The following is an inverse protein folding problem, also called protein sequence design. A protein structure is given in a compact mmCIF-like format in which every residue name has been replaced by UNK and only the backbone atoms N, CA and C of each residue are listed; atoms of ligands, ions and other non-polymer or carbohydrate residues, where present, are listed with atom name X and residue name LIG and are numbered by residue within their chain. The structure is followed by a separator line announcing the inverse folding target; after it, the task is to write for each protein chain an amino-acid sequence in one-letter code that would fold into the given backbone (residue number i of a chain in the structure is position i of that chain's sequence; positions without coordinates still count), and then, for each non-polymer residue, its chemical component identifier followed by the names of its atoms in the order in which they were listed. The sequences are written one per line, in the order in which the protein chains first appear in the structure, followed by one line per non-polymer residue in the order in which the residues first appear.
data_IF_545622869500
#
_entry.id   IF_545622869500
#
_cell.length_a   1.000
_cell.length_b   1.000
_cell.length_c   1.000
_cell.angle_alpha   90.00
_cell.angle_beta   90.00
_cell.angle_gamma   90.00
#
_symmetry.space_group_name_H-M   'P 1'
#
loop_
_entity.id
_entity.type
_entity.pdbx_description
1 polymer ?
#
# COMPACT_ATOMS: atom_id res chain seq x y z
N UNK A 1 16.06 45.43 43.47
CA UNK A 1 16.64 45.01 42.07
C UNK A 1 15.94 43.50 41.84
N UNK A 2 14.84 42.77 42.29
CA UNK A 2 14.92 41.51 42.57
C UNK A 2 15.40 40.41 40.94
N UNK A 3 15.77 39.49 40.84
CA UNK A 3 16.24 38.81 39.89
C UNK A 3 15.07 37.30 39.71
N UNK A 4 15.27 37.44 38.04
CA UNK A 4 14.07 36.45 37.97
C UNK A 4 14.99 35.47 37.87
N UNK A 5 14.94 34.29 38.74
CA UNK A 5 16.17 32.92 37.84
C UNK A 5 14.93 31.80 36.98
N UNK A 6 15.49 32.37 35.30
CA UNK A 6 15.25 31.20 34.38
C UNK A 6 15.80 29.98 34.95
N UNK A 7 14.66 28.61 34.78
CA UNK A 7 14.89 27.12 34.80
C UNK A 7 15.18 27.27 33.54
N UNK A 8 15.70 26.69 32.70
CA UNK A 8 15.70 26.15 31.42
C UNK A 8 15.66 24.56 31.45
N UNK A 9 14.63 24.13 31.71
CA UNK A 9 14.32 22.64 31.13
C UNK A 9 14.90 21.70 30.10
N UNK A 10 15.76 21.39 29.77
CA UNK A 10 16.19 20.91 28.36
C UNK A 10 16.11 19.06 29.02
N UNK A 11 14.74 19.12 28.93
CA UNK A 11 14.37 17.28 29.41
C UNK A 11 14.43 16.97 28.17
N UNK A 12 15.41 16.15 27.04
CA UNK A 12 14.96 15.29 25.75
C UNK A 12 14.32 14.59 26.44
N UNK A 13 13.11 14.17 26.26
CA UNK A 13 12.09 13.41 26.39
C UNK A 13 12.65 12.24 24.93
N UNK A 14 13.26 11.43 25.20
CA UNK A 14 13.57 10.45 24.04
C UNK A 14 12.36 9.45 23.89
N UNK A 15 10.91 9.67 23.89
CA UNK A 15 9.73 9.12 23.45
C UNK A 15 10.27 8.02 22.54
N UNK A 16 9.99 6.83 22.70
CA UNK A 16 10.32 5.78 21.83
C UNK A 16 10.17 6.31 20.35
N UNK A 17 11.36 6.23 19.53
CA UNK A 17 11.01 6.31 18.37
C UNK A 17 10.24 5.27 17.33
N UNK A 18 9.31 5.61 17.25
CA UNK A 18 8.46 4.30 16.04
C UNK A 18 8.85 4.90 15.04
N UNK A 19 9.69 3.31 14.26
CA UNK A 19 10.07 3.36 13.05
C UNK A 19 9.20 3.34 12.26
N UNK A 20 8.45 4.12 11.81
CA UNK A 20 7.19 4.70 11.40
C UNK A 20 7.84 4.09 9.34
N UNK A 21 9.18 4.70 9.72
CA UNK A 21 9.64 4.49 8.28
C UNK A 21 10.67 3.04 7.53
N UNK A 22 9.82 2.15 8.72
CA UNK A 22 10.18 0.79 7.77
C UNK A 22 9.27 0.30 6.49
N UNK A 23 9.65 0.46 5.44
CA UNK A 23 8.85 -0.29 4.17
C UNK A 23 7.92 -1.97 4.84
N UNK A 24 6.78 -1.52 5.68
CA UNK A 24 5.89 -2.75 6.37
C UNK A 24 6.57 -3.89 4.75
N UNK A 25 7.41 -4.58 5.29
CA UNK A 25 7.79 -6.08 4.35
C UNK A 25 6.07 -6.51 4.43
N UNK A 26 6.13 -7.08 2.94
CA UNK A 26 5.25 -7.56 2.30
C UNK A 26 5.02 -9.06 3.10
N UNK A 27 3.96 -9.25 4.04
CA UNK A 27 3.97 -10.33 4.30
C UNK A 27 3.66 -11.36 3.37
N UNK A 28 4.43 -12.53 4.04
CA UNK A 28 4.95 -13.62 3.53
C UNK A 28 3.66 -14.47 2.13
N UNK A 29 2.67 -14.44 3.36
CA UNK A 29 1.42 -14.89 3.29
C UNK A 29 0.11 -13.94 1.94
N UNK A 30 0.30 -12.57 2.11
CA UNK A 30 0.25 -12.12 1.13
C UNK A 30 0.81 -11.84 -0.10
N UNK A 31 1.98 -12.13 -0.14
CA UNK A 31 2.80 -12.18 -1.61
C UNK A 31 2.60 -13.40 -2.14
N UNK A 32 2.48 -14.81 -0.96
CA UNK A 32 1.85 -15.92 -1.80
C UNK A 32 0.60 -16.05 -2.19
N UNK A 33 -0.42 -15.09 -1.53
CA UNK A 33 -1.66 -15.21 -2.20
C UNK A 33 -1.57 -13.99 -3.40
N UNK A 34 -1.09 -13.60 -3.51
CA UNK A 34 -1.07 -12.12 -4.75
C UNK A 34 -0.37 -13.25 -6.06
N UNK A 35 0.71 -13.96 -5.70
CA UNK A 35 1.50 -14.78 -6.75
C UNK A 35 0.55 -15.71 -7.12
N UNK A 36 0.05 -16.72 -6.05
CA UNK A 36 -1.18 -17.36 -6.79
C UNK A 36 -2.29 -16.82 -7.27
N UNK A 37 -2.64 -15.97 -6.75
CA UNK A 37 -4.34 -15.18 -7.57
C UNK A 37 -3.62 -15.21 -9.40
N UNK A 38 -2.63 -14.58 -9.54
CA UNK A 38 -1.78 -14.11 -10.35
C UNK A 38 -1.49 -15.34 -11.34
N UNK A 39 -1.01 -16.73 -10.85
CA UNK A 39 -0.87 -17.88 -11.53
C UNK A 39 -1.90 -18.57 -12.11
N UNK A 40 -3.07 -18.20 -11.03
CA UNK A 40 -4.53 -19.26 -11.43
C UNK A 40 -5.50 -18.23 -12.87
N UNK A 41 -4.71 -17.04 -13.17
CA UNK A 41 -5.58 -16.85 -14.03
C UNK A 41 -4.57 -16.77 -15.50
N UNK A 42 -3.33 -16.46 -15.20
CA UNK A 42 -2.63 -16.28 -16.23
C UNK A 42 -1.31 -18.01 -16.32
N UNK A 43 -1.63 -18.81 -15.25
CA UNK A 43 -0.84 -19.87 -15.46
C UNK A 43 0.54 -19.43 -14.61
N UNK A 44 1.08 -20.87 -13.78
CA UNK A 44 2.48 -20.60 -13.11
C UNK A 44 3.58 -20.04 -13.86
N UNK A 45 3.42 -21.34 -15.12
CA UNK A 45 4.94 -21.00 -16.23
C UNK A 45 5.11 -19.58 -16.67
N UNK A 46 4.18 -18.87 -17.34
CA UNK A 46 4.23 -17.29 -17.28
C UNK A 46 4.39 -16.36 -16.05
N UNK A 47 3.95 -16.92 -14.84
CA UNK A 47 3.91 -16.01 -13.57
C UNK A 47 5.65 -15.93 -13.05
N UNK A 48 5.54 -17.20 -13.24
CA UNK A 48 7.24 -17.82 -12.99
C UNK A 48 8.28 -17.33 -13.75
N UNK A 49 7.84 -17.12 -14.87
CA UNK A 49 9.04 -16.33 -16.15
C UNK A 49 9.42 -15.18 -15.39
N UNK A 50 8.52 -14.27 -15.57
CA UNK A 50 8.07 -13.03 -15.49
C UNK A 50 8.85 -12.88 -14.33
N UNK A 51 8.56 -13.62 -12.79
CA UNK A 51 9.13 -12.90 -11.74
C UNK A 51 10.78 -13.54 -11.86
N UNK A 52 11.15 -14.74 -12.12
CA UNK A 52 12.69 -15.12 -12.52
C UNK A 52 13.45 -13.96 -13.72
N UNK A 53 12.91 -13.58 -14.32
CA UNK A 53 13.60 -12.97 -14.98
C UNK A 53 13.62 -11.42 -14.80
N UNK A 54 12.63 -10.86 -13.96
CA UNK A 54 13.20 -9.62 -13.23
C UNK A 54 14.00 -9.92 -12.41
N UNK A 55 13.99 -10.73 -11.29
CA UNK A 55 15.23 -11.30 -10.24
C UNK A 55 16.48 -11.32 -10.75
N UNK A 56 16.46 -11.95 -12.05
CA UNK A 56 17.69 -11.59 -12.94
C UNK A 56 17.99 -10.01 -13.07
N UNK A 57 17.18 -9.88 -13.51
CA UNK A 57 17.41 -8.44 -13.85
C UNK A 57 17.61 -7.53 -12.94
N UNK A 58 17.49 -8.11 -11.72
CA UNK A 58 17.74 -6.81 -10.32
C UNK A 58 19.12 -7.49 -9.79
N UNK A 59 19.39 -8.46 -10.55
CA UNK A 59 21.21 -8.69 -9.72
C UNK A 59 21.09 -10.36 -9.19
N UNK A 60 20.26 -10.25 -9.10
CA UNK A 60 19.70 -12.50 -8.50
C UNK A 60 20.65 -13.18 -7.90
N UNK A 61 21.86 -12.33 -7.54
CA UNK A 61 22.90 -13.36 -6.74
C UNK A 61 22.47 -14.16 -5.78
N UNK A 62 21.60 -14.12 -4.39
CA UNK A 62 21.36 -14.45 -3.63
C UNK A 62 20.70 -16.19 -3.62
N UNK A 63 19.73 -15.83 -4.81
CA UNK A 63 18.57 -17.19 -5.18
C UNK A 63 19.22 -17.62 -6.38
N UNK A 64 20.05 -18.28 -6.57
CA UNK A 64 20.46 -19.20 -7.99
C UNK A 64 19.07 -19.97 -8.88
N UNK A 65 18.41 -19.55 -9.67
CA UNK A 65 17.31 -20.30 -10.50
C UNK A 65 17.79 -21.74 -11.39
N UNK A 66 17.50 -22.20 -11.88
CA UNK A 66 17.60 -23.57 -12.89
C UNK A 66 17.45 -23.13 -13.82
N UNK A 67 17.99 -23.02 -14.91
CA UNK A 67 17.71 -22.67 -16.64
C UNK A 67 16.60 -23.55 -16.97
N UNK A 68 16.22 -24.36 -16.36
CA UNK A 68 14.79 -25.49 -16.79
C UNK A 68 13.74 -24.69 -16.20
N UNK A 69 13.00 -24.19 -16.87
CA UNK A 69 11.42 -23.57 -16.71
C UNK A 69 10.69 -24.58 -15.93
N UNK A 70 10.74 -26.04 -15.83
CA UNK A 70 9.90 -26.13 -14.52
C UNK A 70 11.00 -26.58 -13.62
N UNK A 71 11.85 -26.85 -13.40
CA UNK A 71 12.88 -27.17 -12.01
C UNK A 71 12.89 -25.25 -11.40
N UNK A 72 12.39 -24.66 -12.28
CA UNK A 72 12.62 -22.94 -12.12
C UNK A 72 11.21 -22.56 -11.00
N UNK A 73 10.16 -22.78 -12.19
CA UNK A 73 8.96 -22.67 -11.38
C UNK A 73 8.66 -23.62 -10.28
N UNK A 74 9.09 -25.00 -9.91
CA UNK A 74 8.52 -25.70 -9.28
C UNK A 74 9.65 -24.99 -8.06
N UNK A 75 10.48 -24.46 -7.80
CA UNK A 75 11.38 -23.58 -7.06
C UNK A 75 11.07 -22.31 -6.29
N UNK A 76 10.24 -21.83 -7.27
CA UNK A 76 9.87 -20.76 -6.60
C UNK A 76 8.66 -20.82 -6.04
N UNK A 77 7.57 -21.64 -6.61
CA UNK A 77 6.57 -21.49 -5.84
C UNK A 77 6.69 -22.88 -4.20
N UNK A 78 7.97 -23.50 -4.35
CA UNK A 78 8.42 -24.16 -2.83
C UNK A 78 8.66 -23.11 -1.84
N UNK A 79 8.94 -22.41 -2.69
CA UNK A 79 9.42 -20.90 -1.54
C UNK A 79 8.36 -20.11 -0.86
N UNK A 80 7.46 -20.17 -1.99
CA UNK A 80 5.93 -19.05 -1.75
C UNK A 80 5.35 -20.12 -0.84
N UNK A 81 4.87 -21.49 -1.24
CA UNK A 81 4.19 -22.16 -0.01
C UNK A 81 4.59 -22.61 1.03
N UNK A 82 5.77 -22.64 0.90
CA UNK A 82 6.51 -22.82 2.37
C UNK A 82 5.93 -24.12 3.00
N UNK A 83 5.37 -25.16 2.41
CA UNK A 83 4.47 -26.09 3.28
C UNK A 83 5.60 -26.43 5.01
N UNK A 84 6.60 -26.32 4.88
CA UNK A 84 7.77 -26.46 6.00
C UNK A 84 7.65 -25.80 6.90
N UNK A 85 7.34 -24.66 7.01
CA UNK A 85 7.36 -23.62 7.64
C UNK A 85 8.63 -23.12 8.16
N UNK A 86 9.84 -22.85 7.12
CA UNK A 86 10.97 -22.82 6.87
C UNK A 86 11.37 -21.15 6.97
N UNK A 87 11.75 -20.45 8.13
CA UNK A 87 12.14 -19.10 8.13
C UNK A 87 13.11 -18.89 7.12
N UNK A 88 13.88 -19.44 6.37
CA UNK A 88 14.98 -19.58 5.15
C UNK A 88 14.17 -19.58 4.29
N UNK A 89 13.45 -20.04 3.61
CA UNK A 89 11.71 -19.71 2.33
C UNK A 89 11.18 -18.55 2.82
N UNK A 90 10.77 -17.79 3.88
CA UNK A 90 10.36 -16.48 4.17
C UNK A 90 11.72 -15.54 3.85
N UNK A 91 13.07 -15.76 4.37
CA UNK A 91 13.70 -14.72 3.78
C UNK A 91 13.78 -14.89 2.20
N UNK A 92 13.97 -16.14 1.11
CA UNK A 92 14.26 -16.02 -0.05
C UNK A 92 12.63 -15.14 -0.69
N UNK A 93 11.35 -15.20 0.25
CA UNK A 93 10.36 -13.93 -0.62
C UNK A 93 10.76 -13.34 -0.29
N UNK A 94 11.55 -12.54 0.84
CA UNK A 94 11.45 -11.16 1.09
C UNK A 94 12.79 -10.52 0.03
N UNK A 95 13.37 -11.20 -0.28
CA UNK A 95 14.28 -11.08 -1.34
C UNK A 95 14.16 -11.17 -2.94
N UNK A 96 12.53 -11.82 -3.02
CA UNK A 96 12.30 -12.22 -4.23
C UNK A 96 10.98 -10.92 -4.36
N UNK A 97 10.79 -10.21 -3.28
CA UNK A 97 9.54 -9.25 -3.15
C UNK A 97 9.68 -8.49 -4.06
N UNK A 98 10.99 -7.52 -3.77
CA UNK A 98 11.07 -6.18 -5.09
C UNK A 98 10.70 -6.92 -6.41
N UNK A 99 11.30 -8.21 -7.20
CA UNK A 99 11.19 -7.88 -8.60
C UNK A 99 9.65 -8.81 -8.55
N UNK A 100 8.64 -9.73 -7.46
CA UNK A 100 7.68 -9.85 -7.61
C UNK A 100 6.98 -8.83 -7.23
N UNK A 101 7.05 -7.29 -6.80
CA UNK A 101 6.35 -6.00 -6.96
C UNK A 101 6.19 -4.97 -8.14
N UNK A 102 7.87 -5.29 -8.97
CA UNK A 102 8.08 -4.44 -10.39
C UNK A 102 6.72 -5.36 -11.24
N UNK A 103 6.69 -6.75 -10.91
CA UNK A 103 5.80 -7.68 -12.39
C UNK A 103 4.45 -7.61 -11.75
N UNK A 104 4.70 -7.72 -10.45
CA UNK A 104 2.62 -8.18 -10.23
C UNK A 104 1.94 -7.65 -11.17
N UNK A 105 0.65 -7.83 -11.64
CA UNK A 105 -0.17 -6.44 -12.20
C UNK A 105 -0.87 -5.91 -11.25
N UNK A 106 -1.66 -4.79 -11.54
CA UNK A 106 -2.66 -4.01 -10.64
C UNK A 106 -3.66 -4.28 -10.40
N UNK A 107 -4.08 -5.64 -10.74
CA UNK A 107 -5.37 -6.09 -10.38
C UNK A 107 -5.28 -7.41 -9.51
N UNK A 108 -4.12 -7.83 -9.29
CA UNK A 108 -3.88 -8.29 -7.86
C UNK A 108 -3.37 -7.76 -6.90
N UNK A 109 -2.40 -6.60 -6.67
CA UNK A 109 -1.62 -5.71 -6.00
C UNK A 109 -2.90 -5.39 -5.08
N UNK A 110 -4.36 -5.25 -4.62
CA UNK A 110 -5.28 -5.26 -3.71
C UNK A 110 -4.95 -6.17 -2.65
N UNK A 111 -3.96 -7.08 -3.21
CA UNK A 111 -3.93 -8.75 -1.69
C UNK A 111 -2.70 -7.49 -0.84
N UNK A 112 -1.84 -7.18 -1.51
CA UNK A 112 -0.73 -6.94 -0.45
C UNK A 112 -1.32 -5.51 0.35
N UNK A 113 -2.66 -5.45 -0.09
CA UNK A 113 -3.01 -3.92 1.24
C UNK A 113 -3.33 -4.72 2.23
N UNK A 114 -3.02 -4.04 3.54
CA UNK A 114 -3.78 -4.42 4.76
C UNK A 114 -5.29 -4.32 4.07
N UNK A 115 -6.40 -5.32 5.09
CA UNK A 115 -7.72 -5.08 4.76
C UNK A 115 -8.30 -4.45 5.40
N UNK A 116 -7.61 -3.50 6.57
CA UNK A 116 -8.57 -2.69 6.97
C UNK A 116 -8.37 -1.02 6.50
N UNK A 117 -7.75 -0.74 5.54
CA UNK A 117 -7.11 0.17 5.35
C UNK A 117 -7.26 1.35 4.36
N UNK A 118 -7.46 0.89 3.17
CA UNK A 118 -7.08 1.81 1.67
C UNK A 118 -8.51 0.76 0.74
N UNK A 119 -8.75 0.06 0.78
CA UNK A 119 -10.53 -0.36 0.23
C UNK A 119 -11.20 -0.02 1.03
N UNK A 120 -11.54 0.43 2.10
CA UNK A 120 -12.78 0.76 3.08
C UNK A 120 -13.02 2.64 2.96
N UNK A 121 -11.56 2.88 2.48
CA UNK A 121 -11.47 4.40 2.44
C UNK A 121 -11.98 5.11 0.81
N UNK A 122 -11.52 3.59 -0.16
CA UNK A 122 -12.23 3.69 -1.47
C UNK A 122 -13.87 3.49 -1.20
N UNK A 123 -13.92 2.69 -1.05
CA UNK A 123 -15.50 2.57 -0.68
C UNK A 123 -16.83 3.26 -0.36
N UNK A 124 -15.88 3.80 1.07
CA UNK A 124 -16.58 5.33 1.73
C UNK A 124 -16.47 6.58 0.88
N UNK A 125 -15.42 6.85 -0.26
CA UNK A 125 -15.22 7.75 -0.82
C UNK A 125 -16.35 7.53 -2.18
N UNK A 126 -16.28 6.83 -2.82
CA UNK A 126 -17.05 6.58 -3.71
C UNK A 126 -18.40 6.54 -3.10
N UNK A 127 -19.14 6.03 -2.37
CA UNK A 127 -20.44 6.21 -1.25
C UNK A 127 -20.86 8.00 -1.33
N UNK A 128 -19.84 8.40 -0.63
CA UNK A 128 -19.96 9.39 -0.26
C UNK A 128 -19.81 10.67 -1.62
N UNK A 129 -19.08 10.54 -2.62
CA UNK A 129 -19.44 10.91 -3.93
C UNK A 129 -20.41 10.97 -4.71
N UNK A 130 -20.98 9.86 -4.45
CA UNK A 130 -21.93 9.51 -4.91
C UNK A 130 -23.50 10.44 -4.60
N UNK A 131 -23.68 9.96 -3.20
CA UNK A 131 -24.26 10.54 -2.55
C UNK A 131 -24.21 11.87 -2.90
N UNK A 132 -23.59 12.90 -2.67
CA UNK A 132 -22.97 14.37 -3.32
C UNK A 132 -23.76 14.32 -4.42
N UNK A 133 -23.42 13.65 -5.54
CA UNK A 133 -23.77 13.49 -6.99
C UNK A 133 -25.02 13.94 -6.84
N UNK A 134 -25.79 12.69 -6.08
CA UNK A 134 -27.32 12.72 -5.84
C UNK A 134 -28.31 13.30 -5.22
N UNK A 135 -27.74 14.42 -4.37
CA UNK A 135 -28.08 15.33 -3.66
C UNK A 135 -28.22 16.95 -4.54
N UNK A 136 -27.04 16.85 -5.75
CA UNK A 136 -27.20 17.97 -6.48
C UNK A 136 -28.12 17.65 -7.62
N UNK A 137 -28.55 16.28 -8.26
CA UNK A 137 -28.93 16.39 -9.03
C UNK A 137 -30.61 15.75 -9.01
N UNK A 138 -31.02 15.69 -7.34
CA UNK A 138 -32.26 15.68 -7.30
C UNK A 138 -32.69 17.28 -6.68
N UNK A 139 -32.30 17.68 -6.58
CA UNK A 139 -32.22 19.41 -6.05
C UNK A 139 -32.65 19.37 -4.48
N UNK A 140 -32.14 18.66 -3.82
CA UNK A 140 -32.21 18.67 -2.16
C UNK A 140 -31.89 19.82 -1.96
N UNK A 141 -32.08 20.28 -0.92
CA UNK A 141 -32.47 21.37 -0.08
C UNK A 141 -31.17 21.78 0.21
N UNK A 142 -30.52 23.11 0.16
CA UNK A 142 -29.31 23.97 0.06
C UNK A 142 -28.18 22.99 1.12
N UNK A 143 -29.35 23.24 2.70
CA UNK A 143 -28.28 22.74 3.79
C UNK A 143 -27.99 21.40 3.75
N UNK A 144 -28.81 20.50 2.73
CA UNK A 144 -28.43 18.79 2.47
C UNK A 144 -27.52 18.87 1.39
N UNK A 145 -27.16 19.57 0.20
CA UNK A 145 -26.43 20.05 -0.52
C UNK A 145 -24.85 20.05 -0.01
N UNK A 146 -25.11 21.02 0.74
CA UNK A 146 -24.02 21.98 1.68
C UNK A 146 -23.25 20.23 2.82
N UNK A 147 -23.82 19.46 3.25
CA UNK A 147 -23.56 18.44 3.82
C UNK A 147 -22.91 17.34 2.93
N UNK A 148 -24.16 16.96 1.85
CA UNK A 148 -23.15 15.51 1.08
C UNK A 148 -22.17 15.81 0.16
N UNK A 149 -21.66 17.34 0.04
CA UNK A 149 -20.98 17.50 -0.97
C UNK A 149 -19.66 18.17 -0.19
N UNK A 150 -19.88 18.12 1.34
CA UNK A 150 -18.82 18.55 2.16
C UNK A 150 -17.99 17.23 2.57
N UNK A 151 -19.10 16.14 2.65
CA UNK A 151 -18.75 14.72 3.43
C UNK A 151 -18.08 13.81 1.91
N UNK A 152 -18.66 14.43 0.73
CA UNK A 152 -18.25 13.71 -0.74
C UNK A 152 -16.49 14.29 -0.50
N UNK A 153 -15.98 15.88 -0.31
CA UNK A 153 -14.69 16.33 -0.58
C UNK A 153 -14.53 15.90 0.82
N UNK A 154 -14.22 15.96 1.98
CA UNK A 154 -13.69 15.03 3.09
C UNK A 154 -13.60 13.67 3.38
N UNK A 155 -14.18 12.77 2.22
CA UNK A 155 -13.69 11.33 2.01
C UNK A 155 -12.71 11.12 0.87
N UNK A 156 -12.32 12.25 0.06
CA UNK A 156 -11.11 12.49 -0.89
C UNK A 156 -9.96 12.65 -0.49
N UNK A 157 -10.24 13.35 0.69
CA UNK A 157 -8.65 13.72 1.84
C UNK A 157 -8.43 12.28 2.47
N UNK A 158 -9.60 12.00 2.97
CA UNK A 158 -9.12 10.55 3.71
C UNK A 158 -8.36 9.52 2.59
N UNK A 159 -8.97 9.16 1.43
CA UNK A 159 -7.58 8.43 0.61
C UNK A 159 -6.01 8.58 0.71
N UNK A 160 -5.48 9.77 1.13
CA UNK A 160 -4.22 10.46 1.42
C UNK A 160 -4.30 10.85 2.89
N UNK A 161 -4.30 10.20 4.12
CA UNK A 161 -4.57 10.68 5.12
C UNK A 161 -3.49 11.80 6.13
N UNK A 162 -2.50 11.20 5.51
CA UNK A 162 -0.83 11.85 5.75
C UNK A 162 -0.17 12.65 4.84
N UNK A 163 -1.54 12.92 3.60
CA UNK A 163 -1.11 14.22 2.90
C UNK A 163 -2.30 14.97 2.89
N UNK A 164 -2.86 14.90 4.17
CA UNK A 164 -4.79 15.61 4.25
C UNK A 164 -4.17 17.41 4.15
N UNK A 165 -3.16 18.06 5.12
CA UNK A 165 -3.15 19.01 5.24
C UNK A 165 -1.85 19.37 3.79
N UNK A 166 -1.52 18.82 3.35
CA UNK A 166 -0.75 19.59 1.51
C UNK A 166 -1.76 18.98 0.73
N UNK A 167 -2.61 18.53 0.79
CA UNK A 167 -4.00 18.84 0.25
C UNK A 167 -4.82 19.74 -0.07
N UNK A 168 -5.31 20.17 1.28
CA UNK A 168 -5.93 21.11 1.56
C UNK A 168 -5.10 22.52 0.97
N UNK A 169 -3.90 22.57 1.52
CA UNK A 169 -2.87 23.89 1.00
C UNK A 169 -3.35 23.95 -0.84
N UNK A 170 -2.92 22.58 -1.08
CA UNK A 170 -2.96 22.63 -3.19
C UNK A 170 -4.67 23.33 -3.61
N UNK A 171 -5.58 22.21 -2.52
CA UNK A 171 -6.67 22.76 -2.83
C UNK A 171 -7.03 24.13 -2.59
N UNK A 172 -6.71 24.75 -1.52
CA UNK A 172 -7.39 26.13 -1.09
C UNK A 172 -6.47 26.83 -2.33
N UNK A 173 -5.03 26.40 -2.62
CA UNK A 173 -4.42 27.58 -3.78
C UNK A 173 -4.77 27.61 -5.09
N UNK A 174 -5.86 26.21 -5.59
CA UNK A 174 -6.24 26.50 -6.80
C UNK A 174 -7.46 26.65 -6.72
N UNK A 175 -7.88 27.24 -5.86
CA UNK A 175 -10.10 27.93 -5.29
C UNK A 175 -9.33 29.68 -5.12
N UNK A 176 -8.39 29.84 -4.66
CA UNK A 176 -7.98 31.36 -4.39
C UNK A 176 -7.61 31.95 -5.80
N UNK A 177 -8.01 31.38 -6.75
CA UNK A 177 -7.28 31.76 -7.93
C UNK A 177 -8.53 31.87 -8.68
N UNK A 178 -9.52 31.43 -8.46
CA UNK A 178 -11.01 31.85 -8.62
C UNK A 178 -11.75 32.86 -8.46
#
# INVERSE_FOLDING_TARGET
MQTLSFQQNTGFNTGALIKRNQQREADHDAIRSAVRAWAAAEGQDVVSAYIIDEWRQQGGEEIAFPDDISRARQKLFRYLDNPAESERYREYVRLLTPAIMAVLPLEFRHRLMPQDDILSRLSSAMKECAEAKQAVMLNAPEHQKLKEVSEGIASLFRLMPEQTGTLMTLVSSMLCTL
#
